data_IF_378507342632
#
_entry.id   IF_378507342632
#
_cell.length_a   1.000
_cell.length_b   1.000
_cell.length_c   1.000
_cell.angle_alpha   90.00
_cell.angle_beta   90.00
_cell.angle_gamma   90.00
#
_symmetry.space_group_name_H-M   'P 1'
#
loop_
_entity.id
_entity.type
_entity.pdbx_description
1 polymer ?
#
# COMPACT_ATOMS: atom_id res chain seq x y z
N UNK A 1 -1.78 -11.28 -15.87
CA UNK A 1 -0.49 -10.22 -14.98
C UNK A 1 -0.19 -11.54 -14.24
N UNK A 2 1.34 -11.28 -14.10
CA UNK A 2 1.89 -12.26 -13.02
C UNK A 2 1.55 -12.00 -11.44
N UNK A 3 1.08 -13.31 -11.10
CA UNK A 3 0.94 -13.14 -9.72
C UNK A 3 2.11 -11.88 -9.14
N UNK A 4 1.64 -10.81 -8.31
CA UNK A 4 2.63 -9.83 -7.53
C UNK A 4 2.78 -10.84 -6.57
N UNK A 5 3.97 -11.26 -6.21
CA UNK A 5 4.62 -11.42 -4.81
C UNK A 5 3.70 -10.96 -3.19
N UNK A 6 3.51 -11.54 -2.35
CA UNK A 6 3.17 -11.48 -1.31
C UNK A 6 3.83 -9.52 -0.88
N UNK A 7 5.64 -9.83 -1.08
CA UNK A 7 6.34 -8.77 -1.24
C UNK A 7 6.01 -7.64 -2.00
N UNK A 8 5.95 -7.92 -3.01
CA UNK A 8 5.42 -6.88 -4.15
C UNK A 8 4.07 -5.62 -4.00
N UNK A 9 3.15 -6.83 -3.12
CA UNK A 9 2.07 -6.30 -3.00
C UNK A 9 1.87 -5.40 -1.76
N UNK A 10 2.71 -5.52 -0.82
CA UNK A 10 3.22 -4.82 0.18
C UNK A 10 3.69 -3.57 -0.28
N UNK A 11 4.74 -3.54 -1.18
CA UNK A 11 5.29 -2.32 -1.58
C UNK A 11 4.47 -1.56 -2.18
N UNK A 12 3.58 -2.12 -3.43
CA UNK A 12 2.52 -1.06 -3.90
C UNK A 12 1.98 -0.65 -2.88
N UNK A 13 1.09 -1.46 -1.86
CA UNK A 13 0.36 -0.79 -0.77
C UNK A 13 0.83 0.74 -0.02
N UNK A 14 1.88 0.15 0.59
CA UNK A 14 2.80 1.27 0.58
C UNK A 14 2.75 2.68 0.44
N UNK A 15 3.46 2.30 -1.12
CA UNK A 15 3.43 3.46 -2.01
C UNK A 15 2.09 4.45 -2.63
N UNK A 16 1.14 3.41 -2.46
CA UNK A 16 -0.65 4.14 -2.93
C UNK A 16 -1.27 5.07 -1.55
N UNK A 17 -0.53 4.14 -0.37
CA UNK A 17 -0.70 5.42 0.85
C UNK A 17 -0.39 6.45 1.15
N UNK A 18 1.18 6.48 0.23
CA UNK A 18 1.45 7.71 0.00
C UNK A 18 1.23 8.73 -0.49
N UNK A 19 0.33 8.15 -1.92
CA UNK A 19 -0.09 9.05 -3.09
C UNK A 19 -1.34 9.55 -2.80
N UNK A 20 -2.02 8.39 -1.84
CA UNK A 20 -3.84 8.82 -1.17
C UNK A 20 -3.50 8.81 0.27
N UNK A 21 -4.27 10.49 0.65
CA UNK A 21 -4.61 10.74 2.16
C UNK A 21 -5.75 10.06 3.17
N UNK A 22 -6.93 9.86 2.08
CA UNK A 22 -7.96 9.36 2.17
C UNK A 22 -8.23 7.98 2.18
N UNK A 23 -8.02 7.15 2.69
CA UNK A 23 -8.63 5.46 2.68
C UNK A 23 -9.57 5.04 1.64
N UNK A 24 -10.72 6.05 1.56
CA UNK A 24 -12.09 5.11 1.10
C UNK A 24 -11.10 5.98 -0.73
N UNK A 25 -10.63 6.59 -1.21
CA UNK A 25 -9.82 6.73 -2.54
C UNK A 25 -8.72 5.64 -2.69
N UNK A 26 -7.74 5.99 -2.04
CA UNK A 26 -6.78 4.80 -1.68
C UNK A 26 -7.35 3.33 -2.34
N UNK A 27 -8.54 2.78 -1.21
CA UNK A 27 -9.04 1.81 -1.90
C UNK A 27 -9.90 0.99 -3.02
N UNK A 28 -10.68 2.59 -3.53
CA UNK A 28 -10.79 2.42 -4.97
C UNK A 28 -10.18 2.30 -5.60
N UNK A 29 -8.86 2.89 -6.10
CA UNK A 29 -8.21 2.79 -6.83
C UNK A 29 -6.67 1.47 -6.95
N UNK A 30 -7.10 1.20 -5.36
CA UNK A 30 -6.24 -0.75 -5.47
C UNK A 30 -7.22 -1.19 -5.92
N UNK A 31 -8.65 -1.41 -6.02
CA UNK A 31 -9.66 -2.32 -6.64
C UNK A 31 -9.00 -2.59 -7.63
N UNK A 32 -8.94 -1.66 -8.65
CA UNK A 32 -8.23 -1.51 -10.19
C UNK A 32 -7.19 -2.70 -10.14
N UNK A 33 -6.38 -2.88 -9.00
CA UNK A 33 -4.56 -3.87 -9.49
C UNK A 33 -4.92 -4.63 -8.65
N UNK A 34 -5.51 -4.68 -7.56
CA UNK A 34 -5.53 -5.89 -6.94
C UNK A 34 -7.06 -6.41 -6.13
N UNK A 35 -7.07 -7.55 -5.97
CA UNK A 35 -7.92 -8.01 -5.24
C UNK A 35 -8.71 -7.62 -4.09
N UNK A 36 -9.91 -7.58 -3.22
CA UNK A 36 -10.20 -6.68 -1.87
C UNK A 36 -9.71 -7.29 -0.70
N UNK A 37 -9.22 -8.74 -0.90
CA UNK A 37 -8.89 -9.63 0.22
C UNK A 37 -7.35 -9.59 0.12
N UNK A 38 -6.63 -9.14 -0.96
CA UNK A 38 -5.31 -8.87 -0.59
C UNK A 38 -4.76 -7.59 -0.31
N UNK A 39 -5.93 -6.66 -0.51
CA UNK A 39 -5.56 -5.21 -0.04
C UNK A 39 -6.37 -4.84 1.39
N UNK A 40 -7.32 -6.08 2.18
CA UNK A 40 -7.49 -5.62 3.62
C UNK A 40 -6.35 -6.66 4.32
N UNK A 41 -5.80 -7.66 3.28
CA UNK A 41 -4.57 -8.59 4.69
C UNK A 41 -3.68 -7.82 4.45
N UNK A 42 -3.03 -6.85 2.88
CA UNK A 42 -1.85 -5.97 3.14
C UNK A 42 -1.76 -4.94 4.23
N UNK A 43 -3.08 -4.27 3.92
CA UNK A 43 -3.48 -3.08 5.08
C UNK A 43 -3.31 -3.77 6.77
N UNK A 44 -3.80 -4.69 7.08
CA UNK A 44 -3.84 -5.59 8.63
C UNK A 44 -2.25 -5.73 9.03
N UNK A 45 -1.27 -6.54 7.45
CA UNK A 45 0.37 -6.92 7.81
C UNK A 45 0.68 -5.61 7.95
N UNK A 46 0.78 -4.53 6.77
CA UNK A 46 1.55 -3.89 7.72
C UNK A 46 1.23 -2.41 8.19
N UNK A 47 0.05 -2.85 8.85
CA UNK A 47 -0.44 -1.97 10.54
C UNK A 47 0.29 -2.93 11.59
N UNK A 48 -0.18 -4.31 11.45
CA UNK A 48 0.41 -5.45 12.60
C UNK A 48 2.26 -5.41 12.90
N UNK A 49 2.87 -4.93 11.41
CA UNK A 49 4.17 -4.54 11.29
C UNK A 49 4.30 -3.51 11.70
N UNK A 50 3.83 -2.66 12.63
CA UNK A 50 3.92 -0.97 12.47
C UNK A 50 4.56 -0.02 11.16
N UNK A 51 4.61 -0.78 9.78
CA UNK A 51 4.88 -0.15 8.73
C UNK A 51 4.17 0.76 8.10
N UNK A 52 3.14 0.77 8.80
CA UNK A 52 1.78 1.99 8.24
C UNK A 52 0.69 2.56 9.76
N UNK A 53 0.51 3.26 9.90
CA UNK A 53 0.01 3.44 11.28
C UNK A 53 -1.74 4.42 10.69
N UNK A 54 -2.78 4.06 11.65
CA UNK A 54 -4.43 4.61 11.26
C UNK A 54 -4.25 6.50 11.90
N UNK A 55 -4.18 6.82 11.48
CA UNK A 55 -3.82 8.46 12.44
C UNK A 55 -5.60 9.30 12.39
N UNK A 56 -6.47 8.49 11.74
CA UNK A 56 -7.88 9.13 11.66
C UNK A 56 -9.06 8.21 11.47
N UNK A 57 -9.96 8.28 11.19
CA UNK A 57 -11.16 7.38 11.21
C UNK A 57 -10.94 6.82 10.31
N UNK A 58 -10.52 7.67 8.32
CA UNK A 58 -9.96 7.16 7.26
C UNK A 58 -9.28 7.39 6.80
N UNK A 59 -7.89 7.60 7.91
CA UNK A 59 -6.47 8.13 6.99
C UNK A 59 -5.70 7.31 7.30
N UNK A 60 -5.03 6.43 6.73
CA UNK A 60 -3.62 5.65 6.60
C UNK A 60 -2.46 6.80 6.25
N UNK A 61 -1.35 6.05 7.06
CA UNK A 61 -0.14 6.87 7.15
C UNK A 61 0.70 5.82 7.14
N UNK A 62 2.03 5.73 5.99
CA UNK A 62 3.12 5.26 6.18
C UNK A 62 3.90 5.78 7.89
N UNK A 63 4.67 4.86 8.35
CA UNK A 63 5.04 5.11 9.79
C UNK A 63 6.74 4.91 9.80
N UNK A 64 7.09 6.63 8.78
CA UNK A 64 8.49 6.56 8.44
C UNK A 64 8.77 6.69 9.42
N UNK A 65 8.88 7.51 10.53
CA UNK A 65 9.74 7.60 11.98
C UNK A 65 10.32 5.80 12.37
N UNK A 66 9.59 4.47 12.27
CA UNK A 66 9.89 3.33 12.72
C UNK A 66 10.44 2.38 11.46
N UNK A 67 10.11 2.61 10.32
CA UNK A 67 10.73 1.90 8.68
C UNK A 67 12.02 2.75 8.46
N UNK A 68 11.90 4.14 8.87
CA UNK A 68 13.68 4.79 8.47
C UNK A 68 12.66 5.52 7.06
N UNK A 69 12.93 4.65 5.89
CA UNK A 69 12.11 4.68 4.64
C UNK A 69 11.65 4.00 4.14
N UNK A 70 10.37 4.44 2.79
CA UNK A 70 9.90 3.79 2.47
C UNK A 70 10.55 2.53 1.18
N UNK A 71 10.33 1.55 0.97
CA UNK A 71 10.94 0.19 0.56
C UNK A 71 11.64 0.65 -0.82
N UNK A 72 12.39 0.67 -1.81
CA UNK A 72 12.47 0.55 -3.25
C UNK A 72 11.03 0.03 -3.54
N UNK A 73 11.16 0.84 -5.00
CA UNK A 73 9.89 -0.24 -5.83
C UNK A 73 10.75 -0.57 -7.29
N UNK A 74 10.11 -1.71 -7.14
CA UNK A 74 10.51 -2.78 -8.26
C UNK A 74 10.32 -2.08 -9.68
N UNK A 75 10.85 -2.62 -10.42
CA UNK A 75 10.73 -2.17 -11.30
C UNK A 75 9.39 -2.24 -12.88
N UNK A 76 8.94 -4.01 -12.43
CA UNK A 76 7.75 -4.68 -12.65
C UNK A 76 6.49 -4.01 -11.96
N UNK A 77 6.80 -3.15 -10.64
CA UNK A 77 5.45 -2.50 -10.17
C UNK A 77 5.10 -0.91 -10.41
N UNK A 78 6.54 -0.69 -10.82
CA UNK A 78 6.69 0.80 -11.14
C UNK A 78 5.40 1.25 -12.00
N UNK A 79 4.79 0.84 -12.98
CA UNK A 79 4.32 1.14 -13.85
C UNK A 79 2.64 0.82 -13.23
N UNK A 80 2.68 -0.12 -12.27
CA UNK A 80 1.10 -0.27 -11.86
C UNK A 80 1.18 0.69 -10.92
N UNK A 81 1.84 1.54 -10.21
CA UNK A 81 2.06 2.33 -8.89
C UNK A 81 2.11 3.82 -9.60
N UNK A 82 2.64 4.18 -10.61
CA UNK A 82 3.02 5.40 -12.07
C UNK A 82 0.66 5.45 -12.62
N UNK A 83 0.64 4.35 -12.85
CA UNK A 83 -0.89 4.49 -13.21
C UNK A 83 -1.92 4.13 -12.23
N UNK A 84 -1.91 4.38 -10.94
CA UNK A 84 -2.90 4.21 -10.10
C UNK A 84 -3.37 6.07 -10.29
#
# INVERSE_FOLDING_TARGET
MSELSSDDKLVLLQHAISKYEDENTLLEKLKAVLPQKDIDRGIATLIGTQRVRRIGPDVLQNNISHIGELPEIPTHIKEIIDGL
#
